data_IF_584849523492
#
_entry.id   IF_584849523492
#
_cell.length_a   1.000
_cell.length_b   1.000
_cell.length_c   1.000
_cell.angle_alpha   90.00
_cell.angle_beta   90.00
_cell.angle_gamma   90.00
#
_symmetry.space_group_name_H-M   'P 1'
#
loop_
_entity.id
_entity.type
_entity.pdbx_description
1 polymer ?
#
# COMPACT_ATOMS: atom_id res chain seq x y z
N UNK A 1 -19.45 -3.58 -16.77
CA UNK A 1 -17.91 -3.57 -16.41
C UNK A 1 -17.73 -5.29 -15.36
N UNK A 2 -16.40 -5.47 -16.01
CA UNK A 2 -16.27 -7.12 -15.50
C UNK A 2 -16.16 -6.82 -14.12
N UNK A 3 -16.34 -7.91 -13.02
CA UNK A 3 -16.27 -7.83 -11.73
C UNK A 3 -14.52 -8.27 -11.79
N UNK A 4 -13.75 -7.06 -11.83
CA UNK A 4 -12.27 -7.88 -11.04
C UNK A 4 -12.26 -8.04 -9.83
N UNK A 5 -12.90 -9.28 -9.45
CA UNK A 5 -12.23 -9.76 -8.22
C UNK A 5 -11.20 -10.27 -8.42
N UNK A 6 -9.87 -10.13 -7.50
CA UNK A 6 -8.39 -11.11 -7.57
C UNK A 6 -8.92 -12.09 -6.94
N UNK A 7 -7.99 -12.98 -7.23
CA UNK A 7 -7.72 -14.77 -7.09
C UNK A 7 -7.54 -14.46 -5.79
N UNK A 8 -7.85 -15.32 -5.06
CA UNK A 8 -7.31 -15.85 -3.82
C UNK A 8 -5.55 -15.61 -3.65
N UNK A 9 -4.91 -16.00 -5.01
CA UNK A 9 -3.80 -16.14 -4.71
C UNK A 9 -2.87 -14.98 -4.86
N UNK A 10 -4.35 -13.84 -5.91
CA UNK A 10 -3.44 -12.83 -6.56
C UNK A 10 -3.26 -11.73 -5.11
N UNK A 11 -4.29 -11.68 -4.50
CA UNK A 11 -4.16 -11.13 -2.96
C UNK A 11 -3.41 -11.15 -2.16
N UNK A 12 -2.82 -12.57 -2.20
CA UNK A 12 -1.69 -12.87 -0.87
C UNK A 12 -0.37 -12.20 -1.70
N UNK A 13 -0.41 -11.75 -3.08
CA UNK A 13 0.71 -11.22 -3.36
C UNK A 13 0.73 -9.66 -3.07
N UNK A 14 -0.60 -9.35 -3.39
CA UNK A 14 -0.84 -7.66 -2.71
C UNK A 14 -0.67 -7.97 -1.35
N UNK A 15 -0.88 -8.67 -0.46
CA UNK A 15 -0.68 -8.50 1.14
C UNK A 15 1.06 -8.82 1.25
N UNK A 16 1.59 -9.51 0.42
CA UNK A 16 3.09 -9.29 0.62
C UNK A 16 3.82 -7.66 0.60
N UNK A 17 3.29 -7.16 -0.64
CA UNK A 17 3.80 -5.29 -0.88
C UNK A 17 3.27 -4.87 0.11
N UNK A 18 2.41 -4.64 0.69
CA UNK A 18 0.90 -4.05 0.82
C UNK A 18 1.68 -2.72 1.35
N UNK A 19 2.49 -2.95 2.60
CA UNK A 19 2.93 -2.27 3.47
C UNK A 19 3.82 -0.66 3.02
N UNK A 20 5.05 -1.65 2.02
CA UNK A 20 6.08 -0.88 1.10
C UNK A 20 5.42 -0.41 0.37
N UNK A 21 3.74 -0.65 -0.61
CA UNK A 21 2.85 0.35 -1.48
C UNK A 21 2.66 1.72 -0.63
N UNK A 22 1.78 1.18 0.43
CA UNK A 22 1.66 2.02 1.30
C UNK A 22 2.59 3.10 1.41
N UNK A 23 3.70 3.09 2.20
CA UNK A 23 4.78 3.85 2.45
C UNK A 23 5.14 4.93 1.31
N UNK A 24 4.92 3.87 0.12
CA UNK A 24 5.62 4.45 -1.45
C UNK A 24 4.76 5.97 -1.67
N UNK A 25 3.53 5.18 -2.01
CA UNK A 25 2.22 6.33 -2.31
C UNK A 25 2.24 7.20 -1.08
N UNK A 26 2.40 7.24 -0.02
CA UNK A 26 2.27 8.49 0.97
C UNK A 26 3.80 9.26 0.68
N UNK A 27 4.88 9.06 -0.07
CA UNK A 27 6.43 9.47 -0.16
C UNK A 27 6.01 10.18 -1.49
N UNK A 28 5.57 9.68 -2.53
CA UNK A 28 5.07 10.49 -3.56
C UNK A 28 3.56 11.42 -3.34
N UNK A 29 2.64 11.06 -2.98
CA UNK A 29 1.40 12.08 -3.24
C UNK A 29 1.22 12.58 -1.30
N UNK A 30 2.31 12.62 -0.61
CA UNK A 30 1.82 12.94 0.77
C UNK A 30 1.06 12.52 1.47
N UNK A 31 0.26 13.08 2.65
CA UNK A 31 -0.82 12.78 3.26
C UNK A 31 -2.19 12.64 2.28
N UNK A 32 -2.51 11.41 3.12
CA UNK A 32 -3.82 10.61 2.62
C UNK A 32 -4.71 9.90 3.53
N UNK A 33 -5.86 10.20 2.95
CA UNK A 33 -6.94 9.29 4.25
C UNK A 33 -7.54 7.50 3.50
N UNK A 34 -7.82 6.93 4.61
CA UNK A 34 -7.86 5.04 3.75
C UNK A 34 -8.76 4.91 2.06
N UNK A 35 -9.67 6.27 1.79
CA UNK A 35 -10.16 5.72 1.20
C UNK A 35 -9.65 6.50 -0.48
N UNK A 36 -8.84 7.61 -0.18
CA UNK A 36 -8.10 8.01 -1.22
C UNK A 36 -6.80 7.22 -1.72
N UNK A 37 -6.25 6.34 -0.08
CA UNK A 37 -5.26 5.74 -0.55
C UNK A 37 -6.21 4.18 -1.13
N UNK A 38 -6.96 3.30 -1.21
CA UNK A 38 -7.30 2.62 -2.11
C UNK A 38 -7.45 2.77 -3.27
N UNK A 39 -8.10 4.09 -3.84
CA UNK A 39 -8.09 4.87 -5.07
C UNK A 39 -6.83 4.78 -5.86
N UNK A 40 -5.63 5.42 -4.97
CA UNK A 40 -4.21 5.31 -5.55
C UNK A 40 -3.62 4.00 -5.70
N UNK A 41 -4.16 2.99 -4.91
CA UNK A 41 -3.50 1.70 -5.30
C UNK A 41 -4.19 0.91 -6.65
N UNK A 42 -5.48 1.49 -6.67
CA UNK A 42 -6.18 0.78 -7.75
C UNK A 42 -5.23 1.19 -8.98
N UNK A 43 -5.04 2.47 -9.02
CA UNK A 43 -4.72 3.52 -10.05
C UNK A 43 -3.30 3.02 -10.39
N UNK A 44 -2.38 2.43 -9.68
CA UNK A 44 -1.02 2.48 -9.51
C UNK A 44 -1.13 0.51 -10.15
N UNK A 45 -2.22 0.13 -10.53
CA UNK A 45 -2.39 -0.92 -10.88
C UNK A 45 -2.28 -2.33 -9.75
N UNK A 46 -2.95 -1.94 -8.48
CA UNK A 46 -2.84 -2.78 -7.61
C UNK A 46 -4.48 -3.05 -6.63
N UNK A 47 -5.43 -3.51 -7.71
CA UNK A 47 -6.47 -2.94 -7.32
C UNK A 47 -7.05 -4.17 -6.50
N UNK A 48 -8.11 -3.74 -6.02
CA UNK A 48 -9.22 -4.82 -4.77
C UNK A 48 -8.56 -5.33 -3.98
N UNK A 49 -7.84 -4.53 -3.43
CA UNK A 49 -7.80 -3.75 -2.31
C UNK A 49 -9.11 -3.26 -1.24
N UNK A 50 -9.31 -4.47 -0.50
CA UNK A 50 -10.52 -3.85 0.29
C UNK A 50 -10.45 -2.88 1.44
N UNK A 51 -11.22 -2.34 2.00
CA UNK A 51 -11.05 -1.58 3.49
C UNK A 51 -10.76 -1.98 5.04
N UNK A 52 -11.44 -3.49 4.91
CA UNK A 52 -11.02 -4.50 5.79
C UNK A 52 -9.42 -4.86 5.90
N UNK A 53 -9.00 -4.44 5.18
CA UNK A 53 -7.55 -4.92 4.53
C UNK A 53 -6.50 -3.57 5.29
N UNK A 54 -7.08 -2.98 4.54
CA UNK A 54 -6.20 -1.43 4.41
C UNK A 54 -6.24 -0.99 5.57
N UNK A 55 -7.40 -0.85 6.30
CA UNK A 55 -7.41 0.64 7.66
C UNK A 55 -6.45 -0.18 8.88
N UNK A 56 -6.90 -2.06 9.24
CA UNK A 56 -5.89 -2.52 9.75
C UNK A 56 -4.01 -2.15 9.87
N UNK A 57 -3.95 -1.94 8.38
CA UNK A 57 -2.65 -1.77 7.56
C UNK A 57 -2.27 -0.36 8.50
N UNK A 58 -3.05 0.33 7.91
CA UNK A 58 -2.77 1.47 8.49
C UNK A 58 -2.58 1.80 9.81
N UNK A 59 -3.41 1.69 10.73
CA UNK A 59 -3.15 1.19 12.25
C UNK A 59 -2.20 0.58 12.56
N UNK A 60 -1.63 -0.53 12.10
CA UNK A 60 -0.48 -1.33 12.33
C UNK A 60 0.54 -0.30 12.21
N UNK A 61 0.99 0.46 11.10
CA UNK A 61 2.02 1.65 10.90
C UNK A 61 2.27 2.50 11.37
N UNK A 62 0.82 2.97 11.89
CA UNK A 62 0.97 4.48 12.74
C UNK A 62 1.21 3.60 14.40
N UNK A 63 0.64 2.46 14.62
CA UNK A 63 1.49 2.36 15.89
C UNK A 63 3.08 1.39 15.76
N UNK A 64 3.49 1.05 14.79
CA UNK A 64 5.03 0.65 14.44
C UNK A 64 5.74 1.90 14.16
N UNK A 65 4.99 3.60 14.39
CA UNK A 65 5.68 4.68 14.26
C UNK A 65 6.05 5.14 12.81
N UNK A 66 5.85 4.22 11.83
CA UNK A 66 5.96 4.56 10.31
C UNK A 66 5.15 5.29 9.74
N UNK A 67 4.22 5.75 10.43
CA UNK A 67 3.24 6.85 10.03
C UNK A 67 2.81 7.76 11.36
N UNK A 68 2.69 9.14 10.69
CA UNK A 68 1.82 9.73 11.64
C UNK A 68 0.20 9.83 11.16
N UNK A 69 -1.05 10.11 12.06
CA UNK A 69 -2.56 9.79 12.08
C UNK A 69 -2.89 11.19 12.82
N UNK A 70 -3.95 11.42 11.74
CA UNK A 70 -4.25 12.79 12.47
C UNK A 70 -5.60 12.72 12.27
N UNK A 71 -6.66 13.32 13.33
CA UNK A 71 -7.94 13.27 13.20
C UNK A 71 -8.61 14.51 12.43
N UNK A 72 -9.01 14.53 11.42
CA UNK A 72 -9.84 15.76 11.29
C UNK A 72 -11.11 16.00 10.96
N UNK A 73 -11.63 17.25 11.38
CA UNK A 73 -13.52 17.10 11.23
C UNK A 73 -13.63 17.40 9.74
N UNK A 74 -14.48 17.24 9.26
CA UNK A 74 -15.09 17.23 7.99
C UNK A 74 -16.11 18.53 7.88
N UNK A 75 -15.67 19.49 6.88
CA UNK A 75 -16.63 20.38 6.50
C UNK A 75 -17.99 19.80 6.31
N UNK A 76 -19.32 19.82 7.00
CA UNK A 76 -20.04 19.09 6.65
C UNK A 76 -20.55 18.00 6.85
N UNK A 77 -19.60 17.10 6.70
CA UNK A 77 -19.15 15.51 6.50
C UNK A 77 -18.69 14.67 7.79
N UNK A 78 -18.84 13.30 7.98
CA UNK A 78 -17.74 12.84 8.71
C UNK A 78 -16.33 12.88 8.53
N UNK A 79 -15.51 13.03 10.17
CA UNK A 79 -14.18 13.27 10.09
C UNK A 79 -13.39 12.10 9.23
N UNK A 80 -12.09 12.45 8.95
CA UNK A 80 -11.49 11.31 8.78
C UNK A 80 -10.06 11.43 9.19
N UNK A 81 -9.33 10.49 8.96
CA UNK A 81 -7.91 10.40 9.97
C UNK A 81 -7.34 10.20 8.59
N UNK A 82 -6.06 11.18 8.68
CA UNK A 82 -5.25 10.72 7.91
C UNK A 82 -3.78 10.72 8.13
N UNK A 83 -3.26 10.15 7.18
CA UNK A 83 -2.11 9.19 7.37
C UNK A 83 -1.09 10.17 6.33
N UNK A 84 0.38 10.31 7.33
CA UNK A 84 1.71 11.04 6.46
C UNK A 84 2.76 9.85 7.07
N UNK A 85 3.92 10.06 6.07
CA UNK A 85 4.90 9.43 6.76
C UNK A 85 5.28 10.13 7.34
N UNK A 86 6.04 9.58 8.45
CA UNK A 86 6.81 9.94 10.04
C UNK A 86 8.46 10.08 9.46
N UNK A 87 9.35 10.07 9.91
CA UNK A 87 10.94 10.65 9.17
C UNK A 87 11.49 8.56 9.20
N UNK A 88 11.00 7.99 10.22
CA UNK A 88 11.46 6.69 10.62
C UNK A 88 10.55 5.76 9.56
N UNK A 89 9.25 6.46 8.76
CA UNK A 89 8.52 5.14 8.05
C UNK A 89 9.37 5.89 6.22
N UNK A 90 9.85 7.34 6.26
CA UNK A 90 10.84 7.44 5.09
C UNK A 90 12.43 6.57 5.15
N UNK A 91 12.73 6.09 6.37
CA UNK A 91 13.81 5.60 6.71
C UNK A 91 13.93 3.98 6.20
N UNK A 92 12.67 3.57 6.62
CA UNK A 92 12.24 2.00 6.33
C UNK A 92 12.10 1.80 4.70
N UNK A 93 11.23 2.97 4.46
CA UNK A 93 11.09 2.87 2.67
C UNK A 93 12.42 3.01 2.12
N UNK A 94 13.35 3.83 2.14
CA UNK A 94 14.60 3.94 1.54
C UNK A 94 15.38 2.57 1.69
N UNK A 95 15.35 2.02 2.82
CA UNK A 95 16.05 0.63 3.51
C UNK A 95 15.54 -0.44 3.13
N UNK A 96 14.21 -0.39 3.02
CA UNK A 96 13.66 -2.16 2.07
C UNK A 96 12.74 -2.16 0.62
N UNK A 97 12.48 -0.43 0.44
CA UNK A 97 11.97 -0.37 -1.03
C UNK A 97 13.38 -1.31 -1.93
N UNK A 98 14.17 -0.18 -2.11
CA UNK A 98 15.28 -1.44 -3.17
C UNK A 98 15.74 -2.83 -3.12
N UNK A 99 15.73 -3.46 -1.59
CA UNK A 99 15.65 -4.43 -1.79
C UNK A 99 14.54 -5.43 -2.26
N UNK A 100 13.17 -4.78 -1.80
CA UNK A 100 11.98 -5.57 -2.39
C UNK A 100 11.98 -5.40 -4.33
N UNK A 101 12.34 -4.78 -4.49
CA UNK A 101 12.68 -3.98 -5.82
C UNK A 101 13.17 -5.33 -6.55
N UNK A 102 14.19 -5.16 -5.99
CA UNK A 102 15.77 -6.67 -6.30
C UNK A 102 14.63 -7.94 -6.14
N UNK A 103 14.54 -8.00 -5.01
CA UNK A 103 13.20 -9.87 -5.04
C UNK A 103 12.38 -10.53 -5.78
N UNK A 104 11.63 -8.71 -6.58
CA UNK A 104 10.42 -8.79 -7.52
C UNK A 104 10.95 -9.00 -8.70
N UNK A 105 12.13 -8.31 -8.94
CA UNK A 105 13.05 -8.39 -10.46
C UNK A 105 13.14 -10.17 -10.74
N UNK A 106 13.86 -10.37 -9.90
CA UNK A 106 14.68 -11.75 -9.41
C UNK A 106 13.47 -12.61 -9.37
N UNK A 107 12.20 -12.34 -8.85
CA UNK A 107 11.20 -13.66 -8.88
C UNK A 107 10.61 -13.54 -10.66
N UNK A 108 10.40 -12.58 -10.83
CA UNK A 108 9.55 -12.20 -12.54
C UNK A 108 10.64 -13.00 -13.53
N UNK A 109 12.17 -12.61 -13.21
CA UNK A 109 13.07 -13.59 -13.99
C UNK A 109 12.65 -15.00 -13.88
N UNK A 110 12.62 -15.71 -12.58
CA UNK A 110 12.33 -17.35 -12.52
C UNK A 110 10.83 -17.27 -13.17
N UNK A 111 10.20 -16.61 -12.88
CA UNK A 111 8.63 -17.22 -13.58
C UNK A 111 8.56 -16.65 -15.14
N UNK A 112 9.13 -16.16 -15.41
CA UNK A 112 9.28 -15.86 -16.90
C UNK A 112 10.01 -16.85 -17.64
N UNK A 113 10.92 -16.94 -17.36
CA UNK A 113 11.71 -18.54 -17.50
C UNK A 113 11.09 -19.56 -18.36
N UNK A 114 9.95 -19.84 -16.53
CA UNK A 114 9.50 -21.27 -16.51
C UNK A 114 8.00 -21.19 -17.52
N UNK A 115 7.63 -20.14 -17.55
CA UNK A 115 6.44 -19.97 -18.49
C UNK A 115 7.05 -19.94 -20.16
N UNK A 116 8.70 -19.24 -20.27
CA UNK A 116 8.58 -19.71 -21.72
C UNK A 116 8.87 -20.95 -21.99
N UNK A 117 9.42 -22.08 -21.28
CA UNK A 117 9.99 -22.78 -21.75
C UNK A 117 8.90 -24.28 -21.69
#
# INVERSE_FOLDING_TARGET
>A
MADRTISGRQAQWLRGVLDLAVLALLAEGGEGYGYTLLQRLAEAGLPGMKAGTLYPLLNRLAADGLLSAEWRAGEGGPGRKFFALTDEGRAVLAEQGPKWVEFAKNSISVVERGVQS
#
